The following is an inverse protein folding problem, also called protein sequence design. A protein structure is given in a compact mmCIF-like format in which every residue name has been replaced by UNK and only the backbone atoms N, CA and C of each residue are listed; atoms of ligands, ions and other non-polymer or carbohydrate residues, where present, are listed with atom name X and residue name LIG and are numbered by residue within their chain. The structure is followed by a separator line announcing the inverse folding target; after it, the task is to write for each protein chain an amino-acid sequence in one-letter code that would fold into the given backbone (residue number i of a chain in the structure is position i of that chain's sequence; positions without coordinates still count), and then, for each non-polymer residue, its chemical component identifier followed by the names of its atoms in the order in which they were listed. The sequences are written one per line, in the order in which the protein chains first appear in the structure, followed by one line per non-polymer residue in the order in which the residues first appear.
data_IF_610692218190
#
_entry.id   IF_610692218190
#
_cell.length_a   1.000
_cell.length_b   1.000
_cell.length_c   1.000
_cell.angle_alpha   90.00
_cell.angle_beta   90.00
_cell.angle_gamma   90.00
#
_symmetry.space_group_name_H-M   'P 1'
#
loop_
_entity.id
_entity.type
_entity.pdbx_description
1 polymer ?
#
# COMPACT_ATOMS: atom_id res chain seq x y z
N UNK A 1 14.87 1.42 -12.00
CA UNK A 1 13.18 1.57 -12.55
C UNK A 1 12.51 1.08 -10.75
N UNK A 2 11.71 2.80 -10.28
CA UNK A 2 11.32 2.75 -9.11
C UNK A 2 9.42 2.05 -9.82
N UNK A 3 8.89 1.31 -9.03
CA UNK A 3 7.76 1.11 -9.64
C UNK A 3 6.91 2.11 -8.68
N UNK A 4 5.83 2.74 -8.78
CA UNK A 4 4.59 3.56 -8.09
C UNK A 4 3.70 2.99 -7.81
N UNK A 5 3.38 2.70 -6.75
CA UNK A 5 2.74 1.76 -6.59
C UNK A 5 1.00 2.59 -5.77
N UNK A 6 0.20 3.01 -6.50
CA UNK A 6 -0.92 3.42 -6.18
C UNK A 6 -1.75 2.89 -5.74
N UNK A 7 -2.24 3.79 -4.71
CA UNK A 7 -3.47 3.15 -3.76
C UNK A 7 -4.95 3.04 -4.63
N UNK A 8 -5.45 1.84 -4.62
CA UNK A 8 -6.62 2.15 -5.32
C UNK A 8 -7.63 2.92 -4.57
N UNK A 9 -8.84 3.31 -5.29
CA UNK A 9 -10.21 3.61 -4.66
C UNK A 9 -10.70 2.73 -3.57
N UNK A 10 -10.48 2.92 -2.24
CA UNK A 10 -10.72 2.31 -0.96
C UNK A 10 -12.48 1.90 -0.93
N UNK A 11 -13.34 3.09 -1.44
CA UNK A 11 -14.70 2.73 -1.17
C UNK A 11 -14.83 4.53 -1.90
N UNK A 12 -16.03 4.28 -2.62
CA UNK A 12 -16.82 5.38 -2.99
C UNK A 12 -16.84 6.87 -2.11
N UNK A 13 -17.16 6.84 -0.76
CA UNK A 13 -16.53 7.65 0.17
C UNK A 13 -15.36 8.11 1.14
N UNK A 14 -14.13 7.32 0.42
CA UNK A 14 -12.72 6.82 1.59
C UNK A 14 -12.02 7.55 0.76
N UNK A 15 -11.73 8.88 0.75
CA UNK A 15 -10.42 9.78 0.20
C UNK A 15 -9.14 9.53 0.55
N UNK A 16 -8.87 9.21 1.76
CA UNK A 16 -7.57 9.14 1.97
C UNK A 16 -7.50 7.80 2.91
N UNK A 17 -6.67 7.19 2.84
CA UNK A 17 -6.28 6.24 4.02
C UNK A 17 -4.60 6.70 4.39
N UNK A 18 -4.50 6.14 5.51
CA UNK A 18 -3.28 6.23 6.43
C UNK A 18 -2.65 4.81 6.50
N UNK A 19 -1.17 5.10 6.76
CA UNK A 19 -0.52 3.68 6.05
C UNK A 19 -0.73 3.20 7.92
N UNK A 20 -1.19 2.33 7.86
CA UNK A 20 -0.86 1.62 9.59
C UNK A 20 0.16 0.77 9.27
N UNK A 21 0.93 -0.33 8.88
CA UNK A 21 1.87 -0.91 8.88
C UNK A 21 2.87 -1.12 7.13
N UNK A 22 4.38 -0.67 6.95
CA UNK A 22 4.78 -1.88 5.98
C UNK A 22 5.21 -2.98 6.30
N UNK A 23 4.72 -3.76 5.63
CA UNK A 23 5.46 -5.36 5.61
C UNK A 23 6.63 -5.35 4.87
N UNK A 24 6.98 -4.68 3.71
CA UNK A 24 8.31 -4.46 3.29
C UNK A 24 9.32 -3.18 3.90
N UNK A 25 10.56 -3.83 3.82
CA UNK A 25 11.55 -2.83 3.86
C UNK A 25 12.27 -2.17 2.49
N UNK A 26 12.71 -0.93 2.35
CA UNK A 26 13.36 -0.94 1.50
C UNK A 26 14.76 -1.58 1.08
N UNK A 27 14.82 -2.33 -0.09
CA UNK A 27 15.68 -3.00 -0.66
C UNK A 27 15.52 -4.32 -0.70
N UNK A 28 14.31 -4.73 -0.16
CA UNK A 28 13.59 -6.09 0.16
C UNK A 28 12.87 -6.47 -1.62
N UNK A 29 12.95 -7.86 -1.76
CA UNK A 29 12.56 -8.30 -3.27
C UNK A 29 10.95 -8.13 -2.63
N UNK A 30 9.95 -7.45 -3.84
CA UNK A 30 8.58 -7.47 -4.26
C UNK A 30 8.17 -8.84 -4.99
N UNK A 31 7.58 -9.39 -4.44
CA UNK A 31 6.49 -10.37 -5.11
C UNK A 31 5.36 -10.38 -5.89
N UNK A 32 4.85 -10.52 -6.38
CA UNK A 32 3.57 -10.71 -6.93
C UNK A 32 2.71 -11.85 -5.77
N UNK A 33 0.99 -11.31 -5.47
CA UNK A 33 0.86 -11.75 -4.62
C UNK A 33 1.12 -11.73 -3.06
N UNK A 34 2.39 -10.87 -2.81
CA UNK A 34 2.42 -10.62 -1.66
C UNK A 34 1.81 -9.34 -0.82
N UNK A 35 2.06 -9.15 0.40
CA UNK A 35 1.55 -7.47 1.03
C UNK A 35 2.49 -6.95 0.92
N UNK A 36 2.00 -5.91 0.80
CA UNK A 36 3.56 -4.97 0.61
C UNK A 36 2.98 -3.77 1.81
N UNK A 37 1.99 -2.86 1.95
CA UNK A 37 1.14 -2.22 2.63
C UNK A 37 0.17 -2.46 3.49
N UNK A 38 -0.15 -2.04 4.51
CA UNK A 38 -1.54 -2.19 5.03
C UNK A 38 -1.62 -0.59 5.11
N UNK A 39 -3.16 -0.37 4.65
CA UNK A 39 -3.99 0.79 4.88
C UNK A 39 -5.16 1.06 6.07
N UNK A 40 -5.51 1.99 6.92
CA UNK A 40 -6.34 2.09 7.49
C UNK A 40 -7.13 3.25 7.39
N UNK A 41 -8.04 3.28 6.86
CA UNK A 41 -9.31 4.25 6.44
C UNK A 41 -10.07 5.05 7.63
N UNK A 42 -10.48 6.10 8.25
CA UNK A 42 -10.85 6.61 8.99
C UNK A 42 -12.70 6.41 8.36
#
# INVERSE_FOLDING_TARGET
MAIEIKVPTLGESVTEATIAKWFKKPGEAVKADEPLVELETD
#
